data_IF_224420127541
#
_entry.id   IF_224420127541
#
_cell.length_a   1.000
_cell.length_b   1.000
_cell.length_c   1.000
_cell.angle_alpha   90.00
_cell.angle_beta   90.00
_cell.angle_gamma   90.00
#
_symmetry.space_group_name_H-M   'P 1'
#
loop_
_entity.id
_entity.type
_entity.pdbx_description
1 polymer ?
#
# COMPACT_ATOMS: atom_id res chain seq x y z
N UNK A 1 4.64 1.55 -1.31
CA UNK A 1 4.72 1.68 -2.56
C UNK A 1 6.48 0.66 -2.41
N UNK A 2 7.51 0.98 -1.47
CA UNK A 2 8.75 0.10 -1.99
C UNK A 2 7.94 -1.64 -2.12
N UNK A 3 7.49 -1.92 -0.92
CA UNK A 3 6.87 -3.21 -1.45
C UNK A 3 5.94 -3.51 -2.85
N UNK A 4 5.09 -2.51 -3.07
CA UNK A 4 4.56 -3.03 -4.07
C UNK A 4 5.56 -3.17 -5.24
N UNK A 5 6.35 -2.21 -5.65
CA UNK A 5 7.43 -1.90 -6.84
C UNK A 5 8.43 -3.54 -6.53
N UNK A 6 8.73 -3.52 -5.16
CA UNK A 6 9.54 -5.13 -5.54
C UNK A 6 8.76 -6.56 -5.76
N UNK A 7 7.84 -6.73 -5.05
CA UNK A 7 7.27 -7.76 -5.78
C UNK A 7 6.85 -7.57 -6.97
N UNK A 8 6.01 -6.41 -7.54
CA UNK A 8 5.88 -6.37 -9.16
C UNK A 8 6.83 -6.41 -10.09
N UNK A 9 8.39 -5.87 -10.13
CA UNK A 9 9.45 -6.36 -10.50
C UNK A 9 9.71 -7.92 -10.27
N UNK A 10 9.79 -8.83 -9.33
CA UNK A 10 10.33 -10.21 -9.22
C UNK A 10 9.59 -10.61 -9.75
N UNK A 11 8.26 -10.90 -9.76
CA UNK A 11 7.25 -11.11 -10.43
C UNK A 11 7.32 -11.04 -12.03
N UNK A 12 7.54 -10.10 -12.28
CA UNK A 12 7.86 -9.66 -14.04
C UNK A 12 8.96 -10.71 -14.68
N UNK A 13 10.01 -10.47 -13.69
CA UNK A 13 11.54 -11.45 -13.79
C UNK A 13 10.93 -12.73 -14.03
N UNK A 14 10.18 -13.26 -12.87
CA UNK A 14 9.51 -14.35 -12.63
C UNK A 14 9.24 -14.89 -14.26
N UNK A 15 8.32 -14.44 -14.70
CA UNK A 15 7.46 -14.67 -16.18
C UNK A 15 8.42 -14.33 -17.32
N UNK A 16 9.58 -13.78 -17.10
CA UNK A 16 10.76 -13.66 -18.21
C UNK A 16 10.84 -12.56 -18.68
N UNK A 17 10.50 -11.06 -18.23
CA UNK A 17 10.63 -9.96 -18.42
C UNK A 17 11.86 -9.15 -17.88
N UNK A 18 12.97 -8.68 -17.99
CA UNK A 18 14.15 -7.84 -17.76
C UNK A 18 13.52 -6.43 -17.07
N UNK A 19 13.55 -6.16 -15.24
CA UNK A 19 12.85 -5.11 -14.85
C UNK A 19 14.29 -4.40 -14.60
N UNK A 20 14.42 -2.77 -15.24
CA UNK A 20 15.65 -2.01 -14.41
C UNK A 20 14.31 -1.38 -13.46
N UNK A 21 14.49 -1.16 -12.17
CA UNK A 21 14.19 -0.27 -11.09
C UNK A 21 14.98 0.85 -10.75
N UNK A 22 14.79 1.83 -11.37
CA UNK A 22 15.75 3.27 -10.71
C UNK A 22 14.98 3.58 -9.68
N UNK A 23 16.21 3.94 -8.46
CA UNK A 23 15.33 4.83 -7.22
C UNK A 23 16.62 6.32 -7.28
N UNK A 24 16.37 7.01 -6.65
CA UNK A 24 17.34 8.09 -6.26
C UNK A 24 18.25 7.60 -4.80
N UNK A 25 19.03 7.72 -4.81
CA UNK A 25 20.20 7.10 -3.54
C UNK A 25 20.16 8.34 -2.46
N UNK A 26 20.09 7.75 -1.58
CA UNK A 26 19.76 8.23 -0.40
C UNK A 26 21.40 8.14 0.83
N UNK A 27 22.53 7.24 0.57
CA UNK A 27 23.40 7.49 0.38
C UNK A 27 24.57 7.71 -0.04
N UNK A 28 25.96 7.84 0.18
CA UNK A 28 26.84 8.04 -1.09
C UNK A 28 28.02 6.98 -1.22
N UNK A 29 27.15 5.48 -0.51
CA UNK A 29 27.32 4.34 -0.66
C UNK A 29 26.53 3.63 -1.62
N UNK A 30 25.71 3.70 -1.85
CA UNK A 30 24.64 2.92 -2.75
C UNK A 30 24.90 2.85 -4.09
N UNK A 31 26.55 2.55 -4.71
CA UNK A 31 26.49 2.92 -5.91
C UNK A 31 26.16 1.06 -6.33
N UNK A 32 26.00 0.00 -5.69
CA UNK A 32 25.91 -0.89 -6.15
C UNK A 32 24.05 -1.70 -6.54
N UNK A 33 24.52 -1.99 -8.20
CA UNK A 33 23.14 -2.40 -8.36
C UNK A 33 22.76 -3.39 -7.28
N UNK A 34 21.48 -3.78 -7.09
CA UNK A 34 21.06 -4.58 -5.89
C UNK A 34 20.09 -5.66 -6.96
N UNK A 35 19.81 -7.16 -6.91
CA UNK A 35 19.44 -8.28 -7.89
C UNK A 35 17.70 -7.81 -7.28
N UNK A 36 16.72 -8.11 -8.21
CA UNK A 36 15.11 -8.25 -8.10
C UNK A 36 14.62 -9.92 -8.37
N UNK A 37 16.03 -10.49 -9.16
CA UNK A 37 15.64 -11.51 -9.41
C UNK A 37 17.10 -12.04 -10.58
N UNK A 38 16.48 -12.92 -11.61
CA UNK A 38 17.74 -13.54 -12.43
C UNK A 38 18.24 -12.72 -13.41
N UNK A 39 16.84 -11.55 -14.22
CA UNK A 39 17.58 -10.91 -14.96
C UNK A 39 17.19 -9.24 -14.41
N UNK A 40 16.32 -9.10 -13.53
CA UNK A 40 16.21 -7.53 -13.12
C UNK A 40 17.31 -7.10 -11.94
N UNK A 41 16.87 -5.49 -11.71
CA UNK A 41 18.04 -5.18 -10.66
C UNK A 41 16.88 -3.83 -10.25
N UNK A 42 17.55 -3.37 -8.93
CA UNK A 42 17.28 -2.44 -8.95
C UNK A 42 18.91 -1.50 -8.54
N UNK A 43 18.45 -0.61 -9.52
CA UNK A 43 19.87 0.60 -9.77
C UNK A 43 19.41 1.89 -8.88
N UNK A 44 20.66 2.08 -7.84
CA UNK A 44 20.54 3.59 -7.15
C UNK A 44 21.13 4.68 -8.17
N UNK A 45 20.46 5.72 -8.22
CA UNK A 45 21.18 6.69 -9.24
C UNK A 45 21.11 8.26 -8.37
N UNK A 46 22.37 8.58 -8.26
CA UNK A 46 22.67 9.83 -7.29
C UNK A 46 21.94 10.94 -8.44
N UNK A 47 21.64 11.74 -7.18
CA UNK A 47 20.63 12.66 -7.80
C UNK A 47 20.63 14.12 -6.66
N UNK A 48 21.81 15.34 -6.53
CA UNK A 48 21.60 16.54 -5.88
C UNK A 48 21.92 15.54 -4.45
N UNK A 49 21.83 16.28 -2.97
CA UNK A 49 22.31 16.13 -1.77
C UNK A 49 21.32 14.75 -1.43
N UNK A 50 21.94 13.48 -0.73
CA UNK A 50 21.43 12.72 -0.28
C UNK A 50 20.09 13.02 0.83
N UNK A 51 20.31 13.70 1.40
CA UNK A 51 19.29 14.62 2.28
C UNK A 51 18.42 15.50 1.85
N UNK A 52 18.44 15.77 0.62
CA UNK A 52 17.96 16.73 -0.06
C UNK A 52 15.89 17.00 0.65
N UNK A 53 15.43 17.68 1.08
CA UNK A 53 14.00 17.76 1.80
C UNK A 53 12.89 17.70 0.56
N UNK A 54 11.98 17.15 0.72
CA UNK A 54 10.97 16.66 0.31
C UNK A 54 10.21 17.62 -1.05
N UNK A 55 10.33 18.26 -0.63
CA UNK A 55 9.61 19.91 -0.96
C UNK A 55 10.79 20.13 -2.68
N UNK A 56 11.98 20.03 -2.61
CA UNK A 56 13.31 20.26 -2.85
C UNK A 56 13.24 19.17 -4.61
N UNK A 57 12.58 17.79 -3.87
CA UNK A 57 12.96 17.07 -5.02
C UNK A 57 12.65 17.18 -6.19
N UNK A 58 11.63 17.82 -6.74
CA UNK A 58 11.21 18.28 -7.88
C UNK A 58 12.31 19.13 -8.77
N UNK A 59 13.35 19.54 -8.22
CA UNK A 59 14.29 20.42 -8.63
C UNK A 59 15.65 19.45 -9.48
N UNK A 60 15.59 18.24 -8.58
CA UNK A 60 15.86 17.00 -9.27
C UNK A 60 15.72 16.02 -9.91
N UNK A 61 14.23 16.24 -10.59
CA UNK A 61 13.96 15.36 -11.47
C UNK A 61 14.74 15.31 -12.94
N UNK A 62 15.25 16.28 -13.00
CA UNK A 62 16.00 16.40 -14.38
C UNK A 62 17.72 16.12 -14.36
N UNK A 63 17.88 16.66 -13.35
CA UNK A 63 19.55 15.50 -13.25
C UNK A 63 19.42 13.77 -12.42
N UNK A 64 17.86 13.55 -12.21
CA UNK A 64 17.71 12.29 -12.21
C UNK A 64 17.35 11.66 -13.16
N UNK A 65 16.94 12.35 -14.18
CA UNK A 65 16.52 11.28 -15.42
C UNK A 65 17.76 11.43 -16.69
N UNK A 66 18.66 12.22 -16.06
CA UNK A 66 20.07 12.45 -17.31
C UNK A 66 20.57 11.56 -16.99
N UNK A 67 20.86 11.15 -15.27
CA UNK A 67 22.09 9.97 -14.89
C UNK A 67 21.04 8.80 -15.56
N UNK A 68 19.71 8.39 -15.07
CA UNK A 68 19.33 7.36 -15.96
C UNK A 68 19.80 7.00 -17.38
N UNK A 69 19.97 8.14 -17.88
CA UNK A 69 20.33 8.05 -19.60
C UNK A 69 22.02 7.78 -19.70
N UNK A 70 22.15 8.53 -19.09
CA UNK A 70 23.75 7.72 -19.23
C UNK A 70 24.11 5.83 -18.68
N UNK A 71 23.77 5.57 -17.32
CA UNK A 71 23.27 4.65 -17.00
C UNK A 71 23.34 3.76 -18.10
N UNK A 72 22.19 3.72 -18.42
CA UNK A 72 21.69 3.20 -19.92
C UNK A 72 22.17 3.19 -20.96
N UNK A 73 23.21 4.02 -21.26
CA UNK A 73 23.99 3.60 -22.43
C UNK A 73 25.10 3.47 -21.96
N UNK A 74 25.03 2.59 -21.36
CA UNK A 74 26.64 1.54 -20.75
C UNK A 74 25.88 0.11 -21.06
N UNK A 75 24.54 0.17 -21.12
CA UNK A 75 23.33 -0.97 -21.01
C UNK A 75 23.76 -1.88 -22.36
N UNK A 76 23.69 -2.64 -22.71
CA UNK A 76 23.84 -3.16 -24.26
C UNK A 76 22.33 -4.09 -24.76
N UNK A 77 21.59 -2.86 -24.21
CA UNK A 77 19.90 -3.50 -24.60
C UNK A 77 19.03 -1.77 -24.69
N UNK A 78 17.90 -2.28 -25.16
CA UNK A 78 16.89 -1.11 -25.46
C UNK A 78 15.64 -1.53 -24.78
N UNK A 79 14.83 -0.64 -24.08
CA UNK A 79 14.13 -0.64 -23.04
C UNK A 79 12.47 -0.17 -24.37
N UNK A 80 11.59 -1.15 -23.95
CA UNK A 80 10.30 -1.81 -24.38
C UNK A 80 9.36 -0.50 -23.96
N UNK A 81 9.64 -0.28 -22.78
CA UNK A 81 8.14 0.85 -22.23
C UNK A 81 9.13 1.13 -20.78
N UNK A 82 8.42 1.93 -20.13
CA UNK A 82 8.49 2.69 -19.08
C UNK A 82 7.69 2.85 -18.33
N UNK A 83 7.46 2.33 -16.76
CA UNK A 83 6.35 3.15 -15.97
C UNK A 83 6.96 3.24 -14.75
N UNK A 84 6.68 4.52 -14.46
CA UNK A 84 6.59 5.27 -13.58
C UNK A 84 5.79 5.30 -12.49
N UNK A 85 6.41 5.61 -11.12
CA UNK A 85 5.31 5.08 -10.15
C UNK A 85 5.70 6.54 -9.21
N UNK A 86 4.27 7.06 -8.95
CA UNK A 86 4.43 8.45 -8.00
C UNK A 86 4.67 9.90 -8.87
N UNK A 87 4.06 10.72 -8.52
CA UNK A 87 4.03 11.88 -9.51
C UNK A 87 5.54 12.80 -9.97
N UNK A 88 6.68 12.30 -8.97
CA UNK A 88 8.00 13.10 -9.16
C UNK A 88 9.10 12.07 -10.38
N UNK A 89 8.63 10.80 -9.81
CA UNK A 89 8.93 9.75 -10.78
C UNK A 89 8.45 9.87 -12.56
N UNK A 90 6.76 10.27 -12.33
CA UNK A 90 6.59 10.11 -13.40
C UNK A 90 6.90 11.38 -14.27
N UNK A 91 7.27 12.75 -13.73
CA UNK A 91 8.19 13.84 -14.11
C UNK A 91 9.16 13.24 -14.96
N UNK A 92 10.20 12.55 -14.41
CA UNK A 92 11.03 11.85 -14.97
C UNK A 92 11.44 11.17 -15.90
N UNK A 93 9.94 9.98 -16.04
CA UNK A 93 9.66 9.24 -16.69
C UNK A 93 8.46 10.08 -17.96
N UNK A 94 8.37 10.94 -17.67
CA UNK A 94 8.17 11.67 -18.94
C UNK A 94 9.43 12.64 -20.10
N UNK A 95 10.15 12.75 -19.32
CA UNK A 95 11.49 13.45 -19.96
C UNK A 95 11.99 11.74 -20.80
N UNK A 96 12.25 11.32 -19.94
CA UNK A 96 12.90 9.82 -20.37
C UNK A 96 11.50 8.89 -21.75
N UNK A 97 11.04 9.03 -21.74
CA UNK A 97 9.94 8.50 -22.74
C UNK A 97 10.11 9.12 -23.81
N UNK A 98 10.00 10.65 -23.96
CA UNK A 98 10.31 11.65 -24.88
C UNK A 98 11.66 11.83 -25.30
N UNK A 99 12.68 11.35 -24.75
CA UNK A 99 14.00 10.76 -24.86
C UNK A 99 14.33 9.78 -26.10
N UNK A 100 13.84 8.84 -25.60
CA UNK A 100 14.51 7.56 -25.67
C UNK A 100 12.99 6.75 -26.68
N UNK A 101 12.09 7.64 -27.05
CA UNK A 101 10.76 7.04 -28.14
C UNK A 101 9.87 6.10 -27.86
N UNK A 102 9.74 5.82 -26.39
CA UNK A 102 9.00 4.62 -25.87
C UNK A 102 7.94 4.95 -25.18
N UNK A 103 6.82 3.98 -25.13
CA UNK A 103 5.81 4.20 -24.56
C UNK A 103 5.95 4.49 -23.22
N UNK A 104 4.80 5.76 -22.21
CA UNK A 104 5.12 5.42 -20.81
C UNK A 104 3.26 5.43 -19.85
N UNK A 105 3.83 4.60 -19.04
CA UNK A 105 3.04 3.98 -18.34
C UNK A 105 3.25 4.58 -17.15
N UNK A 106 2.17 5.33 -16.41
CA UNK A 106 2.11 5.78 -14.94
C UNK A 106 1.25 5.53 -13.91
N UNK A 107 1.72 5.33 -12.83
CA UNK A 107 0.87 4.93 -11.35
C UNK A 107 1.05 5.94 -10.45
N UNK A 108 0.18 6.44 -9.98
CA UNK A 108 0.08 7.81 -9.34
C UNK A 108 0.30 7.54 -7.85
N UNK A 109 0.03 6.04 -7.38
CA UNK A 109 -0.54 5.48 -5.44
C UNK A 109 -1.10 6.50 -5.38
N UNK A 110 -1.00 7.81 -4.64
CA UNK A 110 -1.81 8.51 -4.37
C UNK A 110 -1.88 10.52 -5.03
N UNK A 111 -3.27 10.72 -5.51
CA UNK A 111 -3.28 11.94 -5.69
C UNK A 111 -3.58 13.30 -4.96
N UNK A 112 -3.13 14.29 -5.44
CA UNK A 112 -2.98 15.36 -4.34
C UNK A 112 -4.18 16.18 -3.88
N UNK A 113 -5.23 15.69 -4.90
CA UNK A 113 -6.65 16.57 -4.82
C UNK A 113 -7.28 15.51 -4.16
N UNK A 114 -7.13 13.94 -3.92
CA UNK A 114 -7.76 13.43 -3.37
C UNK A 114 -7.39 13.49 -1.64
N UNK A 115 -6.12 13.35 -1.64
CA UNK A 115 -5.58 13.96 -0.06
C UNK A 115 -5.82 15.35 0.41
N UNK A 116 -5.99 16.34 -0.59
CA UNK A 116 -6.60 17.82 0.27
C UNK A 116 -8.19 17.42 1.08
N UNK A 117 -8.90 16.40 -0.50
CA UNK A 117 -10.08 15.79 0.15
C UNK A 117 -10.52 15.53 1.53
N UNK A 118 -9.43 14.27 2.12
CA UNK A 118 -8.90 14.03 3.04
C UNK A 118 -8.77 14.51 4.18
N UNK A 119 -8.46 16.25 4.60
CA UNK A 119 -8.40 17.07 5.27
C UNK A 119 -7.60 16.71 6.19
N UNK A 120 -5.97 15.98 5.86
CA UNK A 120 -5.18 15.60 6.16
C UNK A 120 -4.04 16.19 6.42
N UNK A 121 -4.30 17.60 6.73
CA UNK A 121 -3.30 18.75 6.84
C UNK A 121 -1.38 18.51 6.14
N UNK A 122 -1.62 17.77 5.16
CA UNK A 122 -0.04 18.14 4.66
C UNK A 122 -0.28 18.97 3.37
N UNK A 123 1.45 19.53 3.79
CA UNK A 123 1.01 20.84 2.79
C UNK A 123 1.89 19.40 1.48
N UNK A 124 0.71 19.79 0.37
CA UNK A 124 0.83 19.32 -0.83
C UNK A 124 1.55 20.32 -1.48
N UNK A 125 2.90 20.18 -2.57
CA UNK A 125 3.08 20.83 -3.38
C UNK A 125 2.41 21.61 -3.85
N UNK A 126 2.43 22.94 -4.28
CA UNK A 126 1.35 23.63 -5.24
C UNK A 126 0.94 23.05 -6.60
N UNK A 127 2.78 23.09 -6.84
CA UNK A 127 2.39 22.64 -8.47
C UNK A 127 2.36 20.46 -8.53
N UNK A 128 2.24 20.17 -7.45
CA UNK A 128 1.81 18.76 -7.80
C UNK A 128 0.32 18.75 -8.54
N UNK A 129 -0.69 19.22 -8.41
CA UNK A 129 -2.00 18.80 -9.09
C UNK A 129 -1.87 18.96 -10.52
N UNK A 130 -1.14 20.03 -10.88
CA UNK A 130 -0.72 20.42 -11.76
C UNK A 130 0.11 19.37 -12.95
N UNK A 131 1.37 19.11 -12.28
CA UNK A 131 1.88 18.29 -12.76
C UNK A 131 1.45 16.79 -13.04
N UNK A 132 0.33 16.50 -12.17
CA UNK A 132 -0.38 14.67 -12.29
C UNK A 132 -1.15 15.07 -13.46
N UNK A 133 -1.98 16.58 -13.62
CA UNK A 133 -3.17 16.23 -14.77
C UNK A 133 -1.88 16.32 -15.81
N UNK A 134 -0.79 17.25 -16.00
CA UNK A 134 -0.10 17.21 -17.12
C UNK A 134 0.50 15.61 -17.47
N UNK A 135 0.84 15.18 -16.95
CA UNK A 135 1.30 13.51 -16.41
C UNK A 135 0.66 12.75 -17.30
N UNK A 136 -0.72 12.83 -16.71
CA UNK A 136 -2.18 11.98 -17.32
C UNK A 136 -2.71 12.30 -18.63
N UNK A 137 -2.31 13.51 -19.47
CA UNK A 137 -2.40 14.14 -20.44
C UNK A 137 -1.24 13.54 -21.61
N UNK A 138 0.04 13.16 -21.02
CA UNK A 138 0.71 12.56 -21.70
C UNK A 138 1.04 11.36 -21.82
N UNK A 139 1.05 10.59 -20.77
CA UNK A 139 1.66 9.04 -20.75
C UNK A 139 0.31 8.58 -21.32
N UNK A 140 1.02 7.35 -21.96
CA UNK A 140 -0.13 6.41 -22.72
C UNK A 140 -1.13 5.89 -22.21
N UNK A 141 -0.58 5.42 -21.38
CA UNK A 141 -1.64 4.48 -19.77
C UNK A 141 -1.46 5.30 -18.40
N UNK A 142 -2.35 5.13 -18.07
CA UNK A 142 -2.91 5.45 -16.11
C UNK A 142 -2.98 4.08 -15.52
N UNK A 143 -2.18 3.08 -14.82
CA UNK A 143 -2.42 2.04 -14.46
C UNK A 143 -3.04 2.61 -12.86
N UNK A 144 -3.91 2.39 -12.42
CA UNK A 144 -4.87 2.65 -11.17
C UNK A 144 -4.84 0.96 -10.30
N UNK A 145 -4.96 1.34 -9.38
CA UNK A 145 -5.08 0.05 -8.27
C UNK A 145 -6.06 -0.27 -7.88
N UNK A 146 -7.52 0.47 -8.02
CA UNK A 146 -8.64 0.69 -7.84
C UNK A 146 -9.90 1.08 -8.56
N UNK A 147 -10.94 0.54 -8.63
CA UNK A 147 -11.71 1.28 -9.57
C UNK A 147 -12.26 2.73 -8.84
N UNK A 148 -12.19 2.37 -7.34
CA UNK A 148 -12.44 3.93 -6.86
C UNK A 148 -11.03 4.99 -7.03
N UNK A 149 -9.89 4.52 -7.12
CA UNK A 149 -9.12 5.48 -8.29
C UNK A 149 -9.24 6.13 -9.38
N UNK A 150 -9.62 5.20 -10.22
CA UNK A 150 -10.28 5.72 -11.63
C UNK A 150 -11.56 6.39 -11.60
N UNK A 151 -12.47 6.34 -10.59
CA UNK A 151 -13.41 7.40 -10.49
C UNK A 151 -13.22 8.78 -10.07
N UNK A 152 -12.05 8.36 -9.19
CA UNK A 152 -11.46 9.84 -8.45
C UNK A 152 -10.48 10.43 -9.33
N UNK A 153 -10.11 10.07 -10.26
CA UNK A 153 -8.74 10.79 -11.72
C UNK A 153 -10.31 11.02 -12.14
N UNK A 154 -11.12 10.78 -12.81
CA UNK A 154 -12.66 10.99 -13.34
C UNK A 154 -13.15 12.36 -13.14
N UNK A 155 -13.66 12.43 -11.59
CA UNK A 155 -14.08 13.44 -10.78
C UNK A 155 -13.36 14.68 -10.79
N UNK A 156 -11.96 14.51 -10.01
CA UNK A 156 -11.21 15.76 -10.01
C UNK A 156 -9.86 16.14 -11.00
N UNK A 157 -9.42 15.31 -11.82
CA UNK A 157 -8.89 15.99 -13.44
C UNK A 157 -9.53 15.76 -14.53
N UNK A 158 -10.97 14.97 -14.60
CA UNK A 158 -11.41 14.95 -15.89
C UNK A 158 -11.47 13.41 -16.28
N UNK A 159 -12.18 13.09 -17.38
CA UNK A 159 -12.08 12.13 -18.59
C UNK A 159 -10.85 11.67 -18.68
N UNK A 160 -10.21 10.74 -18.51
CA UNK A 160 -9.13 9.99 -18.78
C UNK A 160 -9.38 8.62 -18.86
N UNK A 161 -10.87 8.00 -19.69
CA UNK A 161 -11.47 7.08 -19.31
C UNK A 161 -10.72 5.70 -20.10
N UNK A 162 -10.20 5.81 -21.43
CA UNK A 162 -9.62 5.28 -22.30
C UNK A 162 -8.57 5.09 -21.89
N UNK A 163 -7.80 5.98 -20.94
CA UNK A 163 -5.88 6.09 -21.08
C UNK A 163 -6.21 4.78 -19.47
N UNK A 164 -7.05 5.03 -18.47
CA UNK A 164 -6.76 4.38 -17.43
C UNK A 164 -7.17 2.56 -17.45
N UNK A 165 -6.44 1.72 -16.70
CA UNK A 165 -6.44 0.22 -16.46
C UNK A 165 -6.56 0.11 -15.42
N UNK A 166 -7.48 -0.78 -14.67
CA UNK A 166 -7.38 -0.95 -13.60
C UNK A 166 -6.22 -2.16 -13.15
N UNK A 167 -5.24 -2.44 -12.39
CA UNK A 167 -4.84 -3.49 -12.07
C UNK A 167 -4.05 -3.63 -10.46
N UNK A 168 -5.29 -4.15 -9.67
CA UNK A 168 -5.40 -4.52 -8.10
C UNK A 168 -3.85 -5.18 -7.99
N UNK A 169 -3.17 -4.41 -6.50
CA UNK A 169 -1.83 -4.78 -6.31
C UNK A 169 -1.85 -6.32 -5.89
N UNK A 170 -0.98 -7.17 -5.75
CA UNK A 170 -1.39 -8.56 -4.99
C UNK A 170 -0.64 -8.50 -3.36
N UNK A 171 -0.91 -9.53 -2.79
CA UNK A 171 -0.46 -10.00 -1.90
C UNK A 171 0.68 -10.89 -1.75
N UNK A 172 1.90 -11.33 -1.32
CA UNK A 172 2.59 -12.33 -1.13
C UNK A 172 2.33 -13.66 -0.56
N UNK A 173 1.66 -14.67 -0.75
CA UNK A 173 1.08 -16.13 -0.21
C UNK A 173 1.75 -17.24 0.49
N UNK A 174 3.23 -16.53 -0.36
CA UNK A 174 4.79 -17.43 0.44
C UNK A 174 4.59 -16.94 1.66
N UNK A 175 4.51 -15.70 2.53
CA UNK A 175 4.69 -15.17 3.14
C UNK A 175 2.82 -15.06 4.57
N UNK A 176 2.41 -14.23 3.49
CA UNK A 176 0.62 -14.39 4.57
C UNK A 176 -0.34 -15.59 3.99
N UNK A 177 -0.24 -16.33 4.26
CA UNK A 177 -1.38 -17.52 4.55
C UNK A 177 -1.59 -17.97 5.93
N UNK A 178 -2.84 -18.67 6.27
CA UNK A 178 -3.49 -19.33 7.39
C UNK A 178 -2.37 -20.01 7.88
N UNK A 179 -2.20 -19.94 9.00
CA UNK A 179 -1.04 -20.96 10.03
C UNK A 179 -1.85 -21.16 11.39
N UNK A 180 -1.72 -21.92 12.29
CA UNK A 180 -1.93 -22.30 13.21
C UNK A 180 -1.96 -21.64 14.48
N UNK A 181 -3.47 -20.55 14.57
CA UNK A 181 -3.52 -19.79 15.64
C UNK A 181 -3.06 -19.82 16.80
N UNK A 182 -2.88 -21.14 17.33
CA UNK A 182 -2.49 -21.27 18.66
C UNK A 182 -0.93 -21.03 18.86
N UNK A 183 -0.30 -22.33 17.75
CA UNK A 183 1.04 -21.83 17.41
C UNK A 183 1.65 -20.51 17.41
N UNK A 184 0.85 -19.30 16.64
CA UNK A 184 1.10 -18.17 16.50
C UNK A 184 0.60 -17.73 17.89
N UNK A 185 0.20 -17.42 18.64
CA UNK A 185 0.32 -16.86 20.00
C UNK A 185 0.77 -17.81 20.90
N UNK A 186 1.33 -18.55 20.82
CA UNK A 186 2.31 -19.10 21.68
C UNK A 186 3.87 -18.70 21.30
N UNK A 187 4.14 -18.48 20.09
CA UNK A 187 5.24 -17.55 19.59
C UNK A 187 5.51 -16.47 20.13
N UNK A 188 4.60 -15.69 19.99
CA UNK A 188 3.95 -14.39 20.97
C UNK A 188 3.45 -14.16 22.09
N UNK A 189 3.71 -14.96 23.21
CA UNK A 189 3.01 -15.06 24.13
C UNK A 189 1.82 -14.11 24.84
N UNK A 190 1.23 -14.92 23.56
CA UNK A 190 -0.60 -14.40 23.99
C UNK A 190 -1.07 -14.95 24.66
N UNK A 191 -1.66 -14.97 25.51
CA UNK A 191 -2.76 -16.37 26.43
C UNK A 191 -3.92 -16.33 25.52
N UNK A 192 -4.14 -17.81 25.68
CA UNK A 192 -4.64 -18.37 24.48
C UNK A 192 -6.46 -18.68 24.75
N UNK A 193 -7.06 -17.10 25.83
CA UNK A 193 -8.47 -17.18 26.53
C UNK A 193 -8.53 -15.85 26.08
N UNK A 194 -7.47 -14.76 25.62
CA UNK A 194 -7.61 -13.37 25.15
C UNK A 194 -8.16 -13.21 23.98
N UNK A 195 -9.24 -12.16 24.20
CA UNK A 195 -9.58 -11.84 22.35
C UNK A 195 -8.28 -10.95 22.18
N UNK A 196 -7.84 -11.18 20.71
CA UNK A 196 -6.97 -10.18 20.13
C UNK A 196 -7.64 -9.26 18.89
N UNK A 197 -7.36 -8.19 19.23
CA UNK A 197 -7.83 -7.31 18.07
C UNK A 197 -6.48 -6.41 18.02
N UNK A 198 -6.12 -6.68 16.31
CA UNK A 198 -5.23 -6.19 15.81
C UNK A 198 -5.03 -5.01 14.78
N UNK A 199 -3.90 -3.63 15.23
CA UNK A 199 -3.87 -3.46 14.14
C UNK A 199 -2.58 -2.88 13.73
N UNK A 200 -1.98 -3.03 12.21
CA UNK A 200 -0.76 -2.83 11.81
C UNK A 200 -1.16 -1.46 11.46
N UNK A 201 0.42 -1.05 11.41
CA UNK A 201 0.50 0.59 10.65
C UNK A 201 1.34 1.33 11.20
N UNK A 202 1.79 2.41 10.51
CA UNK A 202 2.41 3.57 11.08
C UNK A 202 1.68 4.05 11.81
N UNK A 203 2.20 4.74 13.62
CA UNK A 203 1.01 5.71 14.02
C UNK A 203 1.12 7.09 13.31
N UNK A 204 0.11 7.64 12.86
CA UNK A 204 0.04 8.69 11.98
C UNK A 204 -1.54 8.73 12.14
N UNK A 205 -1.82 9.85 12.38
CA UNK A 205 -3.35 10.78 12.33
C UNK A 205 -4.05 9.80 11.52
N UNK A 206 -3.63 9.93 10.08
CA UNK A 206 -4.18 9.38 9.33
C UNK A 206 -4.71 7.90 8.94
N UNK A 207 -3.82 7.64 10.06
CA UNK A 207 -4.55 5.50 10.39
C UNK A 207 -5.94 5.61 11.55
N UNK A 208 -5.89 6.90 12.02
CA UNK A 208 -7.05 6.79 12.78
C UNK A 208 -7.09 6.07 14.07
N UNK A 209 -5.94 5.78 14.94
CA UNK A 209 -5.56 4.53 15.86
C UNK A 209 -6.61 5.13 17.07
N UNK A 210 -6.84 6.44 16.99
CA UNK A 210 -7.24 7.34 18.65
C UNK A 210 -9.02 6.67 18.10
N UNK A 211 -9.52 6.16 17.07
CA UNK A 211 -11.15 5.94 16.84
C UNK A 211 -10.89 4.33 17.48
N UNK A 212 -10.28 3.54 17.15
CA UNK A 212 -9.52 2.18 17.89
C UNK A 212 -9.56 2.24 19.48
N UNK A 213 -8.58 3.16 19.71
CA UNK A 213 -8.82 3.23 21.71
C UNK A 213 -9.44 3.70 22.13
N UNK A 214 -10.15 4.62 21.40
CA UNK A 214 -11.73 4.65 21.97
C UNK A 214 -12.77 3.60 21.93
N UNK A 215 -13.08 2.73 20.70
CA UNK A 215 -13.83 1.68 20.64
C UNK A 215 -13.05 0.32 21.63
N UNK A 216 -11.90 0.65 22.28
CA UNK A 216 -11.71 -0.43 23.29
C UNK A 216 -13.45 -0.59 24.67
N UNK A 217 -12.82 0.57 24.61
CA UNK A 217 -13.88 0.25 26.01
C UNK A 217 -15.62 0.01 26.11
N UNK A 218 -15.47 0.66 25.48
CA UNK A 218 -16.66 -0.55 24.53
C UNK A 218 -17.30 -1.86 24.04
N UNK A 219 -16.16 -2.27 24.27
CA UNK A 219 -16.36 -4.27 24.09
C UNK A 219 -16.14 -4.96 25.42
N UNK A 220 -17.44 -4.55 25.42
CA UNK A 220 -17.66 -4.65 26.98
C UNK A 220 -17.87 -6.42 27.43
N UNK A 221 -18.64 -7.13 26.15
CA UNK A 221 -19.25 -8.39 26.84
C UNK A 221 -18.54 -9.42 26.45
N UNK A 222 -17.71 -9.50 26.02
CA UNK A 222 -16.43 -10.64 25.06
C UNK A 222 -15.70 -11.10 26.06
N UNK A 223 -15.43 -10.63 26.97
CA UNK A 223 -14.52 -11.53 28.32
C UNK A 223 -12.79 -10.42 27.78
N UNK A 224 -11.56 -10.63 28.62
CA UNK A 224 -10.88 -10.23 28.09
C UNK A 224 -10.23 -9.93 27.11
N UNK A 225 -10.29 -8.76 26.36
CA UNK A 225 -9.95 -8.24 24.88
C UNK A 225 -8.54 -7.14 24.55
N UNK A 226 -7.20 -7.84 24.29
CA UNK A 226 -6.28 -6.41 23.95
C UNK A 226 -6.03 -6.52 23.12
N UNK A 227 -5.66 -5.02 22.57
CA UNK A 227 -5.04 -4.23 21.01
C UNK A 227 -3.67 -4.29 21.21
N UNK A 228 -3.58 -5.36 19.80
CA UNK A 228 -2.24 -4.90 19.68
C UNK A 228 -1.87 -4.19 18.44
N UNK A 229 -1.30 -3.12 18.83
CA UNK A 229 -0.86 -1.59 17.94
C UNK A 229 0.84 -2.37 17.34
N UNK A 230 0.31 -2.82 15.60
CA UNK A 230 2.26 -3.03 15.63
C UNK A 230 2.38 -2.14 14.37
N UNK A 231 3.61 -1.54 14.93
CA UNK A 231 4.25 -0.51 13.74
C UNK A 231 4.29 0.46 15.09
N UNK A 232 5.18 1.81 14.13
CA UNK A 232 5.62 2.98 14.99
C UNK A 232 6.44 2.90 16.03
N UNK A 233 7.80 3.28 15.71
CA UNK A 233 9.02 3.38 16.70
C UNK A 233 9.43 5.03 17.05
N UNK A 234 8.94 5.86 16.86
CA UNK A 234 8.85 7.30 16.80
C UNK A 234 8.72 8.01 18.30
N UNK A 235 9.09 7.19 19.25
CA UNK A 235 8.75 7.82 20.71
C UNK A 235 8.82 9.27 20.36
N UNK A 236 9.43 10.45 19.78
CA UNK A 236 9.31 11.70 19.19
C UNK A 236 8.03 11.79 18.28
N UNK A 237 7.49 10.94 17.82
CA UNK A 237 6.31 11.45 17.42
C UNK A 237 5.07 11.64 18.58
N UNK A 238 4.93 13.54 18.13
CA UNK A 238 3.59 13.83 18.94
C UNK A 238 2.23 12.99 19.01
N UNK A 239 1.79 12.71 17.49
CA UNK A 239 1.06 11.70 17.75
C UNK A 239 0.97 10.09 18.35
N UNK A 240 2.44 9.79 18.24
CA UNK A 240 2.66 8.70 19.40
C UNK A 240 2.48 8.78 20.89
N UNK A 241 3.00 9.84 20.88
CA UNK A 241 2.54 9.98 22.98
C UNK A 241 1.08 10.73 23.29
N UNK A 242 0.42 10.99 22.12
CA UNK A 242 -1.16 11.36 21.97
C UNK A 242 -1.76 10.32 21.99
N UNK A 243 -1.45 8.79 21.35
CA UNK A 243 -2.02 7.90 22.06
C UNK A 243 -1.52 7.14 22.64
N UNK A 244 -0.56 6.84 23.67
CA UNK A 244 -0.14 6.64 25.03
C UNK A 244 -0.78 7.35 25.69
N UNK A 245 -1.21 8.63 25.88
CA UNK A 245 -1.87 9.52 26.84
C UNK A 245 -3.18 9.15 26.97
N UNK A 246 -3.99 8.52 25.66
CA UNK A 246 -5.55 8.17 25.66
C UNK A 246 -5.43 7.24 26.41
N UNK A 247 -4.50 5.81 26.18
CA UNK A 247 -4.50 4.93 26.71
C UNK A 247 -4.60 4.86 28.26
N UNK A 248 -3.57 5.81 28.65
CA UNK A 248 -3.99 6.11 30.09
C UNK A 248 -5.04 6.61 30.95
N UNK A 249 -5.77 7.81 29.95
CA UNK A 249 -7.15 8.41 30.38
C UNK A 249 -8.03 7.27 30.58
N UNK A 250 -7.96 6.37 29.22
CA UNK A 250 -8.95 5.86 29.54
C UNK A 250 -8.51 4.54 30.51
N UNK A 251 -7.99 4.19 31.07
CA UNK A 251 -7.07 3.40 31.83
C UNK A 251 -7.28 1.95 30.99
N UNK A 252 -6.36 1.71 29.75
CA UNK A 252 -6.22 0.95 29.04
C UNK A 252 -4.78 0.30 28.95
N UNK A 253 -4.04 1.00 30.18
CA UNK A 253 -2.81 -0.01 30.11
C UNK A 253 -2.42 -1.17 30.30
N UNK A 254 -3.48 -2.10 30.55
CA UNK A 254 -3.26 -3.63 30.69
C UNK A 254 -3.84 -4.16 29.46
N UNK A 255 -4.38 -3.27 28.62
CA UNK A 255 -5.20 -3.91 27.53
C UNK A 255 -4.82 -3.52 25.90
N UNK A 256 -3.41 -2.87 25.89
CA UNK A 256 -3.17 -1.84 25.06
C UNK A 256 -1.68 -2.65 24.97
N UNK A 257 -1.56 -2.92 23.76
CA UNK A 257 0.37 -3.65 23.53
C UNK A 257 0.73 -2.71 22.43
N UNK A 258 1.98 -1.95 22.79
CA UNK A 258 2.49 -1.14 21.72
C UNK A 258 3.57 -2.03 21.55
N UNK A 259 4.03 -3.18 20.40
CA UNK A 259 4.99 -4.14 19.66
C UNK A 259 6.30 -3.22 19.18
N UNK A 260 6.17 -1.67 18.82
CA UNK A 260 7.26 -1.40 17.94
C UNK A 260 6.88 -1.72 16.28
N UNK A 261 7.89 -1.58 15.45
CA UNK A 261 8.07 -1.54 14.29
C UNK A 261 8.61 -3.09 14.48
N UNK A 262 7.73 -4.02 13.08
CA UNK A 262 8.04 -5.73 12.90
C UNK A 262 8.56 -5.92 11.70
N UNK A 263 9.07 -6.98 11.14
CA UNK A 263 9.90 -7.20 9.85
C UNK A 263 8.74 -7.55 9.26
N UNK A 264 8.19 -7.22 7.94
CA UNK A 264 7.10 -7.68 7.35
C UNK A 264 6.92 -9.05 6.98
N UNK A 265 8.08 -9.63 7.06
CA UNK A 265 7.64 -10.86 6.97
C UNK A 265 7.05 -11.46 8.42
N UNK A 266 7.45 -10.94 9.56
CA UNK A 266 6.96 -11.44 10.80
C UNK A 266 5.19 -10.97 11.20
N UNK A 267 5.16 -10.18 10.33
CA UNK A 267 3.71 -9.59 10.22
C UNK A 267 2.43 -11.20 10.26
N UNK A 268 2.77 -12.04 9.41
CA UNK A 268 2.25 -12.96 9.39
C UNK A 268 1.54 -14.04 10.37
N UNK A 269 2.50 -13.75 11.65
CA UNK A 269 2.38 -14.68 12.71
C UNK A 269 1.55 -13.81 13.93
N UNK A 270 1.52 -12.29 13.49
CA UNK A 270 0.91 -11.59 14.17
C UNK A 270 -0.91 -11.42 13.70
N UNK A 271 -0.97 -11.51 12.41
CA UNK A 271 -2.52 -11.42 11.45
C UNK A 271 -2.88 -13.10 12.27
N UNK A 272 -2.14 -14.23 11.90
CA UNK A 272 -2.84 -15.32 12.39
C UNK A 272 -3.03 -15.69 14.04
N UNK A 273 -2.40 -15.03 14.99
CA UNK A 273 -2.99 -14.88 16.34
C UNK A 273 -4.34 -13.89 16.19
N UNK A 274 -4.48 -13.04 15.63
CA UNK A 274 -5.26 -11.98 15.70
C UNK A 274 -7.24 -12.71 15.77
N UNK A 275 -7.97 -12.39 16.40
CA UNK A 275 -9.52 -12.38 16.14
C UNK A 275 -10.06 -11.73 14.88
N UNK A 276 -9.50 -10.41 15.43
CA UNK A 276 -9.80 -9.33 14.22
C UNK A 276 -8.78 -8.40 13.86
N UNK A 277 -8.79 -8.18 12.90
CA UNK A 277 -7.81 -7.17 12.03
C UNK A 277 -8.75 -6.07 11.95
N UNK A 278 -7.77 -4.90 12.45
CA UNK A 278 -9.02 -3.12 12.80
C UNK A 278 -7.97 -2.27 11.16
N UNK A 279 -8.69 -1.29 10.69
CA UNK A 279 -8.16 -0.66 9.51
C UNK A 279 -9.04 0.72 9.96
N UNK A 280 -9.16 1.21 10.89
CA UNK A 280 -9.88 2.73 10.91
C UNK A 280 -9.68 3.89 10.54
N UNK A 281 -8.43 3.46 9.39
CA UNK A 281 -7.85 4.87 8.78
C UNK A 281 -8.76 5.77 8.02
N UNK A 282 -8.84 7.11 7.76
CA UNK A 282 -9.64 8.41 7.45
C UNK A 282 -9.09 8.26 5.97
N UNK A 283 -8.26 7.88 5.93
CA UNK A 283 -7.45 7.51 4.09
C UNK A 283 -6.90 6.72 4.16
N UNK A 284 -7.36 6.08 3.10
CA UNK A 284 -6.41 4.75 2.50
C UNK A 284 -6.40 4.35 0.61
N UNK A 285 -5.28 4.32 0.11
CA UNK A 285 -5.33 4.16 -1.21
C UNK A 285 -5.90 2.60 -1.54
N UNK A 286 -5.16 1.72 -0.37
CA UNK A 286 -5.83 0.65 -0.88
C UNK A 286 -6.18 0.00 0.10
N UNK A 287 -5.00 -0.14 0.76
CA UNK A 287 -4.93 -0.92 2.21
C UNK A 287 -4.27 -2.35 2.47
N UNK A 288 -3.18 -2.29 1.99
CA UNK A 288 -2.21 -3.88 1.95
C UNK A 288 -2.51 -4.70 3.26
N UNK A 289 -1.98 -4.19 4.15
CA UNK A 289 -2.51 -4.32 5.63
C UNK A 289 -3.64 -5.39 5.77
N UNK A 290 -4.63 -5.26 5.14
CA UNK A 290 -6.29 -5.54 4.99
C UNK A 290 -6.17 -7.10 4.07
N UNK A 291 -5.33 -7.02 2.83
CA UNK A 291 -5.72 -8.17 2.11
C UNK A 291 -4.25 -9.14 2.76
N UNK A 292 -3.02 -8.69 3.62
CA UNK A 292 -2.36 -9.65 4.37
C UNK A 292 -3.16 -10.42 5.51
N UNK A 293 -3.71 -9.46 5.89
CA UNK A 293 -4.74 -10.16 7.41
C UNK A 293 -5.95 -11.16 6.74
N UNK A 294 -6.25 -10.66 5.33
CA UNK A 294 -7.62 -11.80 4.69
C UNK A 294 -7.04 -12.93 4.26
N UNK A 295 -6.08 -12.84 3.91
CA UNK A 295 -4.82 -14.14 3.19
C UNK A 295 -4.26 -14.91 5.15
N UNK A 296 -4.06 -14.46 6.09
CA UNK A 296 -3.98 -15.32 7.10
C UNK A 296 -5.27 -15.93 7.72
N UNK A 297 -6.46 -15.16 7.05
CA UNK A 297 -7.44 -15.82 7.33
C UNK A 297 -8.43 -15.45 8.58
N UNK A 298 -7.74 -14.00 8.74
CA UNK A 298 -8.29 -13.18 10.10
C UNK A 298 -9.34 -11.96 9.22
N UNK A 299 -10.54 -11.94 9.90
CA UNK A 299 -11.59 -11.04 9.37
C UNK A 299 -11.26 -9.74 9.35
N UNK A 300 -11.89 -8.84 8.61
CA UNK A 300 -11.06 -7.30 8.59
C UNK A 300 -12.63 -6.44 8.84
N UNK A 301 -12.48 -5.76 10.15
CA UNK A 301 -13.02 -4.51 10.37
C UNK A 301 -12.78 -3.18 10.24
N UNK A 302 -13.03 -2.43 8.99
CA UNK A 302 -11.86 -0.91 8.23
C UNK A 302 -13.19 -0.34 8.04
N UNK A 303 -12.78 0.73 7.92
CA UNK A 303 -13.35 2.92 7.67
C UNK A 303 -13.58 1.96 5.77
N UNK A 304 -15.09 2.82 5.58
CA UNK A 304 -15.31 2.58 4.27
C UNK A 304 -14.63 4.01 3.48
N UNK A 305 -13.18 3.71 3.10
CA UNK A 305 -12.85 4.81 2.94
C UNK A 305 -11.79 4.36 1.34
N UNK A 306 -11.28 4.83 0.69
CA UNK A 306 -10.24 5.03 -0.42
C UNK A 306 -10.94 3.77 -1.39
N UNK A 307 -9.65 2.67 -1.27
CA UNK A 307 -9.95 1.92 -1.74
C UNK A 307 -10.08 0.47 -1.15
N UNK A 308 -10.88 0.84 0.37
CA UNK A 308 -10.95 -0.75 1.24
C UNK A 308 -11.92 -1.45 0.65
N UNK A 309 -13.18 -0.57 0.57
CA UNK A 309 -14.06 -0.95 -0.52
C UNK A 309 -14.32 -1.94 -1.51
N UNK A 310 -13.25 -2.27 -2.40
CA UNK A 310 -12.57 -3.34 -3.74
C UNK A 310 -11.96 -4.13 -2.62
N UNK A 311 -11.12 -4.05 -1.99
CA UNK A 311 -10.77 -5.24 -0.57
C UNK A 311 -11.97 -6.07 0.38
N UNK A 312 -12.02 -5.51 0.96
CA UNK A 312 -13.30 -5.82 1.88
C UNK A 312 -14.83 -5.70 1.56
N UNK A 313 -15.08 -6.85 1.27
CA UNK A 313 -17.02 -7.27 1.38
C UNK A 313 -17.54 -7.39 2.68
N UNK A 314 -18.40 -6.12 2.65
CA UNK A 314 -19.30 -6.42 3.74
C UNK A 314 -19.94 -7.39 4.22
N UNK A 315 -20.15 -7.69 5.06
CA UNK A 315 -20.80 -8.71 5.56
C UNK A 315 -19.96 -10.39 4.83
N UNK A 316 -19.07 -9.92 4.27
CA UNK A 316 -18.94 -11.23 3.51
C UNK A 316 -17.64 -11.79 4.42
N UNK A 317 -16.59 -10.67 3.68
CA UNK A 317 -14.74 -10.56 4.23
C UNK A 317 -14.66 -10.33 5.38
N UNK A 318 -15.22 -9.27 5.65
CA UNK A 318 -15.37 -7.96 6.86
C UNK A 318 -16.18 -7.06 7.31
N UNK A 319 -15.99 -5.81 7.67
CA UNK A 319 -16.99 -4.77 8.11
C UNK A 319 -16.61 -3.95 7.51
N UNK A 320 -17.48 -2.84 6.68
CA UNK A 320 -16.92 -1.73 6.20
C UNK A 320 -17.82 -0.59 7.06
N UNK A 321 -16.71 0.15 7.92
CA UNK A 321 -17.66 0.85 8.83
C UNK A 321 -17.49 2.64 8.44
N UNK A 322 -18.36 3.58 8.57
CA UNK A 322 -18.36 4.67 8.40
C UNK A 322 -17.20 4.98 9.43
N UNK A 323 -16.61 6.20 8.82
CA UNK A 323 -14.91 6.68 9.56
C UNK A 323 -15.25 7.14 10.41
N UNK A 324 -14.44 7.18 11.76
CA UNK A 324 -14.78 7.94 13.04
C UNK A 324 -15.43 7.97 14.18
N UNK A 325 -16.17 6.57 13.64
CA UNK A 325 -16.95 6.35 14.81
C UNK A 325 -17.29 4.53 15.36
N UNK A 326 -16.38 5.54 16.47
CA UNK A 326 -15.83 4.26 17.86
C UNK A 326 -16.75 3.13 17.72
N UNK A 327 -18.11 3.37 17.88
CA UNK A 327 -19.37 2.94 18.83
C UNK A 327 -19.37 1.46 17.18
N UNK A 328 -19.32 2.03 16.10
CA UNK A 328 -20.00 1.45 14.97
C UNK A 328 -18.67 -0.13 15.19
N UNK A 329 -17.52 0.55 15.23
CA UNK A 329 -16.36 -0.49 15.12
C UNK A 329 -16.32 -1.39 16.66
N UNK A 330 -16.71 -0.89 17.43
CA UNK A 330 -16.86 -1.94 18.64
C UNK A 330 -17.58 -2.82 18.87
N UNK A 331 -19.23 -2.28 18.12
CA UNK A 331 -19.84 -3.05 17.37
C UNK A 331 -19.51 -4.55 16.58
N UNK A 332 -19.11 -3.92 15.70
CA UNK A 332 -18.71 -5.13 14.75
C UNK A 332 -17.32 -6.03 15.11
N UNK A 333 -16.77 -5.33 16.12
CA UNK A 333 -15.54 -6.67 16.80
C UNK A 333 -16.34 -7.15 17.47
N UNK A 334 -17.53 -6.35 18.56
CA UNK A 334 -17.96 -7.62 19.48
C UNK A 334 -18.51 -9.27 18.29
N UNK A 335 -19.27 -8.38 17.39
CA UNK A 335 -20.07 -9.78 16.60
C UNK A 335 -19.36 -10.36 16.11
N UNK A 336 -17.91 -10.71 15.85
CA UNK A 336 -17.11 -11.40 15.54
C UNK A 336 -16.51 -12.33 16.63
N UNK A 337 -15.99 -11.36 17.58
CA UNK A 337 -15.76 -11.79 18.93
C UNK A 337 -16.64 -13.19 19.01
N UNK A 338 -17.98 -12.88 19.61
CA UNK A 338 -19.03 -13.08 20.10
C UNK A 338 -19.26 -14.39 19.22
N UNK A 339 -19.57 -14.44 18.30
CA UNK A 339 -20.25 -15.60 16.50
C UNK A 339 -19.15 -16.19 16.12
N UNK A 340 -18.52 -17.18 16.38
CA UNK A 340 -17.36 -18.21 16.30
C UNK A 340 -17.97 -18.72 14.88
N UNK A 341 -19.22 -19.26 14.43
CA UNK A 341 -19.62 -19.33 13.03
C UNK A 341 -19.28 -18.52 11.81
N UNK A 342 -19.79 -17.36 12.20
CA UNK A 342 -19.22 -16.23 11.27
C UNK A 342 -18.17 -15.83 11.15
N UNK A 343 -17.71 -15.72 12.43
CA UNK A 343 -15.96 -15.36 12.31
C UNK A 343 -15.56 -16.22 11.21
N UNK A 344 -15.87 -17.92 11.70
CA UNK A 344 -15.50 -18.70 10.48
C UNK A 344 -15.86 -18.45 8.93
N UNK A 345 -17.07 -18.42 8.83
CA UNK A 345 -17.49 -18.01 7.63
C UNK A 345 -16.33 -16.90 7.04
N UNK A 346 -16.44 -15.94 7.66
CA UNK A 346 -15.81 -14.62 7.12
C UNK A 346 -14.51 -14.81 6.73
N UNK A 347 -13.34 -15.43 7.97
CA UNK A 347 -12.38 -16.14 7.06
C UNK A 347 -12.25 -16.77 6.52
N UNK A 348 -13.14 -17.63 6.23
CA UNK A 348 -12.77 -18.89 4.69
C UNK A 348 -13.27 -17.69 3.56
N UNK A 349 -14.14 -17.17 3.59
CA UNK A 349 -13.84 -15.88 2.44
C UNK A 349 -13.05 -14.71 2.25
N UNK A 350 -12.54 -14.09 3.34
CA UNK A 350 -11.41 -13.41 3.48
C UNK A 350 -10.43 -13.95 2.69
N UNK A 351 -9.88 -15.30 3.01
CA UNK A 351 -8.88 -16.36 2.12
C UNK A 351 -8.75 -16.31 0.57
N UNK A 352 -10.20 -17.00 0.55
CA UNK A 352 -10.35 -16.77 -0.67
C UNK A 352 -10.60 -15.94 -1.55
N UNK A 353 -11.08 -14.80 -1.06
CA UNK A 353 -10.57 -13.01 -1.63
C UNK A 353 -9.27 -12.92 -1.83
N UNK A 354 -8.38 -13.06 -0.97
CA UNK A 354 -7.37 -12.76 -0.98
C UNK A 354 -6.74 -13.43 -1.96
N UNK A 355 -6.73 -14.58 -2.06
CA UNK A 355 -6.06 -15.51 -3.28
C UNK A 355 -6.56 -14.99 -4.63
N UNK A 356 -7.56 -14.05 -4.61
CA UNK A 356 -7.74 -13.80 -5.93
C UNK A 356 -6.90 -12.03 -6.69
N UNK A 357 -6.33 -11.97 -5.10
CA UNK A 357 -5.46 -10.67 -5.09
C UNK A 357 -3.77 -10.60 -4.91
N UNK A 358 -3.37 -12.05 -5.53
CA UNK A 358 -2.07 -12.45 -5.46
C UNK A 358 -1.45 -11.32 -6.67
N UNK A 359 -0.09 -11.60 -6.12
CA UNK A 359 1.04 -10.93 -6.83
C UNK A 359 1.05 -11.53 -8.35
N UNK A 360 0.86 -13.27 -8.55
CA UNK A 360 1.00 -13.60 -9.92
C UNK A 360 -0.56 -13.39 -10.40
N UNK A 361 -1.11 -13.17 -10.45
CA UNK A 361 -2.61 -12.61 -11.02
C UNK A 361 -2.04 -10.62 -11.23
N UNK A 362 -1.88 -10.19 -10.42
CA UNK A 362 -1.25 -8.66 -10.55
C UNK A 362 -0.19 -8.24 -11.91
N UNK A 363 0.94 -9.28 -11.67
CA UNK A 363 1.84 -9.08 -12.55
C UNK A 363 1.06 -9.48 -14.31
N UNK A 364 0.73 -10.69 -13.93
CA UNK A 364 0.16 -11.13 -15.32
C UNK A 364 -0.45 -9.58 -16.07
N UNK A 365 -1.43 -9.11 -15.21
CA UNK A 365 -2.28 -8.09 -15.70
C UNK A 365 -1.67 -7.02 -16.26
N UNK A 366 -0.38 -6.52 -15.41
CA UNK A 366 0.48 -5.40 -15.69
C UNK A 366 0.99 -5.97 -16.69
N UNK A 367 2.08 -7.07 -17.20
CA UNK A 367 2.53 -7.75 -18.39
C UNK A 367 1.86 -7.86 -19.30
N UNK A 368 0.48 -7.98 -19.59
CA UNK A 368 -0.69 -8.00 -20.69
C UNK A 368 -0.88 -6.36 -21.06
N UNK A 369 -1.17 -5.41 -20.04
CA UNK A 369 -1.80 -3.89 -20.42
C UNK A 369 0.52 -3.94 -20.99
N UNK A 370 1.35 -4.09 -20.85
CA UNK A 370 2.47 -3.43 -21.30
C UNK A 370 2.64 -4.02 -22.82
N UNK A 371 2.06 -5.21 -22.90
CA UNK A 371 2.24 -5.58 -24.28
C UNK A 371 0.88 -5.12 -25.04
N UNK A 372 -0.19 -4.57 -24.91
CA UNK A 372 -1.26 -3.97 -25.41
C UNK A 372 -0.51 -2.43 -25.48
N UNK A 373 0.26 -1.56 -24.49
CA UNK A 373 0.73 0.02 -25.20
C UNK A 373 1.84 -0.70 -26.05
N UNK A 374 2.90 -1.09 -26.01
CA UNK A 374 3.85 -1.19 -26.77
C UNK A 374 3.25 -1.77 -28.19
N UNK A 375 2.22 -2.65 -28.56
CA UNK A 375 1.78 -3.02 -29.90
C UNK A 375 0.76 -1.73 -30.30
N UNK A 376 0.21 -1.08 -29.38
CA UNK A 376 -0.51 0.32 -30.08
C UNK A 376 0.46 1.46 -30.17
N UNK A 377 1.66 1.48 -29.72
CA UNK A 377 2.34 2.62 -29.62
C UNK A 377 3.53 2.23 -31.45
N UNK A 378 4.14 1.21 -31.79
CA UNK A 378 4.71 0.37 -32.64
C UNK A 378 3.88 1.21 -33.93
N UNK A 379 2.02 0.73 -34.07
CA UNK A 379 1.47 0.83 -35.25
C UNK A 379 1.36 2.78 -35.26
N UNK A 380 1.48 3.28 -34.43
CA UNK A 380 1.39 4.37 -34.18
C UNK A 380 2.51 5.47 -35.14
N UNK A 381 3.75 4.79 -34.70
CA UNK A 381 4.73 5.32 -35.42
C UNK A 381 5.21 4.97 -36.78
N UNK A 382 4.22 3.68 -37.33
CA UNK A 382 4.14 3.20 -38.15
C UNK A 382 3.09 4.28 -39.80
N UNK A 383 2.73 5.51 -39.28
CA UNK A 383 2.18 5.71 -39.87
C UNK A 383 2.22 7.08 -40.38
#
# INVERSE_FOLDING_TARGET
MNVYLLNLAAKLDSIGHTVYVFTRSHEHSEDSDMPLGIRSKLVHISAGPAEAPKNELINLVFEFSRNIQIYMENEDFFLDILHSHYWLSGLAGDLLSESWKIPHVITFHTLAKTKLKALTGGDEHISRSASEYKLMCRSDKILVLTQKEAQDIGQLYGSFTNKISVVPPGVDLEIFYQSDKNASRYQLNIPGQNNVVLFVGRIDPIKGLDVLVKALPMISSVGDTTLYIVGGNEESNEYYQFIKSLVVELGLDDKVVFTGAIAHDSLATYYSAADVFVLPSHYESLGFVAIEAMACGTPVVASRVGGIPSIVEHGSTGYLIPWRCPEAFATQIEVLLKNKDLHSFMSKEAIKKAYSLSWDASSEKAANLYGEVISGWTNTQAI
#
